data_IF_672196654139
#
_entry.id   IF_672196654139
#
_cell.length_a   1.000
_cell.length_b   1.000
_cell.length_c   1.000
_cell.angle_alpha   90.00
_cell.angle_beta   90.00
_cell.angle_gamma   90.00
#
_symmetry.space_group_name_H-M   'P 1'
#
loop_
_entity.id
_entity.type
_entity.pdbx_description
1 polymer ?
#
# COMPACT_ATOMS: atom_id res chain seq x y z
N UNK A 1 11.93 9.30 12.17
CA UNK A 1 12.33 9.51 10.25
C UNK A 1 11.39 10.11 9.65
N UNK A 2 11.87 11.27 8.78
CA UNK A 2 10.97 12.07 8.16
C UNK A 2 11.13 11.49 6.48
N UNK A 3 9.99 11.23 5.56
CA UNK A 3 9.98 10.57 4.44
C UNK A 3 9.99 11.52 4.16
N UNK A 4 10.36 12.00 3.50
CA UNK A 4 10.25 13.42 2.73
C UNK A 4 9.25 13.16 1.74
N UNK A 5 8.26 13.74 0.65
CA UNK A 5 7.50 13.47 0.05
C UNK A 5 8.37 13.39 -1.69
N UNK A 6 8.52 12.57 -2.08
CA UNK A 6 9.43 13.21 -3.37
C UNK A 6 8.86 13.63 -4.74
N UNK A 7 8.63 14.86 -4.77
CA UNK A 7 8.24 15.44 -6.26
C UNK A 7 7.75 14.33 -6.92
N UNK A 8 6.23 13.99 -7.52
CA UNK A 8 6.49 13.52 -8.48
C UNK A 8 6.78 13.90 -9.54
N UNK A 9 8.20 13.45 -10.18
CA UNK A 9 8.35 13.77 -11.62
C UNK A 9 7.47 13.38 -12.53
N UNK A 10 7.14 14.07 -13.47
CA UNK A 10 6.79 13.34 -14.87
C UNK A 10 7.49 11.98 -15.23
N UNK A 11 6.64 10.92 -15.45
CA UNK A 11 7.35 9.75 -15.32
C UNK A 11 7.46 9.63 -16.99
N UNK A 12 8.65 10.10 -17.66
CA UNK A 12 8.62 9.63 -19.15
C UNK A 12 8.23 8.30 -19.22
N UNK A 13 7.27 7.86 -19.39
CA UNK A 13 7.20 6.59 -20.04
C UNK A 13 8.24 5.49 -20.27
N UNK A 14 9.05 5.17 -19.92
CA UNK A 14 9.80 4.40 -20.47
C UNK A 14 9.30 2.99 -21.06
N UNK A 15 9.02 2.82 -22.01
CA UNK A 15 8.61 1.39 -22.79
C UNK A 15 9.04 0.04 -22.06
N UNK A 16 8.54 -0.30 -21.63
CA UNK A 16 8.90 -1.57 -21.17
C UNK A 16 9.03 -2.75 -21.89
N UNK A 17 9.85 -3.10 -22.24
CA UNK A 17 9.69 -4.28 -23.43
C UNK A 17 9.40 -6.17 -22.26
N UNK A 18 9.15 -7.10 -23.37
CA UNK A 18 9.42 -8.15 -22.35
C UNK A 18 9.96 -8.76 -21.53
N UNK A 19 11.26 -8.36 -20.99
CA UNK A 19 12.45 -8.57 -20.58
C UNK A 19 12.03 -7.63 -19.29
N UNK A 20 11.61 -7.08 -19.32
CA UNK A 20 11.39 -5.40 -17.95
C UNK A 20 10.48 -6.16 -17.44
N UNK A 21 9.09 -6.47 -17.88
CA UNK A 21 7.72 -7.36 -17.47
C UNK A 21 8.11 -8.40 -17.05
N UNK A 22 9.07 -9.11 -17.17
CA UNK A 22 9.26 -10.33 -16.98
C UNK A 22 10.14 -10.41 -15.14
N UNK A 23 10.71 -9.32 -15.16
CA UNK A 23 11.58 -9.12 -14.17
C UNK A 23 10.39 -8.32 -13.07
N UNK A 24 9.92 -7.55 -13.59
CA UNK A 24 8.73 -6.80 -12.76
C UNK A 24 7.87 -8.07 -11.80
N UNK A 25 7.26 -9.16 -12.81
CA UNK A 25 6.76 -10.32 -12.43
C UNK A 25 7.07 -11.11 -11.28
N UNK A 26 8.47 -11.38 -11.72
CA UNK A 26 9.13 -12.21 -10.81
C UNK A 26 9.41 -11.76 -9.63
N UNK A 27 10.15 -10.16 -9.51
CA UNK A 27 9.69 -9.14 -8.35
C UNK A 27 8.53 -9.34 -7.63
N UNK A 28 7.67 -8.97 -8.01
CA UNK A 28 6.57 -9.15 -7.61
C UNK A 28 5.76 -10.30 -6.95
N UNK A 29 6.70 -11.66 -7.31
CA UNK A 29 6.08 -12.54 -6.91
C UNK A 29 7.16 -13.19 -5.88
N UNK A 30 8.21 -12.54 -5.80
CA UNK A 30 9.96 -13.04 -4.93
C UNK A 30 10.77 -12.10 -4.91
N UNK A 31 10.04 -10.78 -4.29
CA UNK A 31 11.08 -9.97 -3.29
C UNK A 31 12.44 -10.10 -2.98
N UNK A 32 12.62 -11.55 -2.80
CA UNK A 32 13.85 -11.51 -1.97
C UNK A 32 15.00 -12.69 -3.30
N UNK A 33 14.22 -12.81 -4.44
CA UNK A 33 15.16 -13.47 -5.51
C UNK A 33 16.63 -12.58 -5.59
N UNK A 34 17.76 -13.80 -6.14
CA UNK A 34 19.01 -13.00 -6.21
C UNK A 34 18.95 -12.68 -7.45
N UNK A 35 19.73 -11.50 -7.73
CA UNK A 35 20.06 -11.24 -9.28
C UNK A 35 20.18 -12.39 -10.21
N UNK A 36 21.31 -13.50 -9.83
CA UNK A 36 21.38 -14.73 -10.33
C UNK A 36 20.35 -15.41 -10.95
N UNK A 37 19.50 -15.76 -9.86
CA UNK A 37 17.82 -15.94 -10.12
C UNK A 37 17.69 -15.84 -11.58
N UNK A 38 17.37 -14.32 -10.94
CA UNK A 38 16.23 -13.38 -11.89
C UNK A 38 16.67 -13.31 -12.94
N UNK A 39 18.39 -12.84 -13.54
CA UNK A 39 18.75 -12.61 -14.77
C UNK A 39 18.31 -14.48 -15.79
N UNK A 40 18.51 -15.49 -14.65
CA UNK A 40 18.05 -16.71 -15.38
C UNK A 40 16.80 -17.21 -15.50
N UNK A 41 15.65 -16.49 -15.13
CA UNK A 41 14.28 -16.35 -15.13
C UNK A 41 13.86 -15.65 -16.56
N UNK A 42 14.43 -14.27 -16.18
CA UNK A 42 14.25 -13.51 -17.49
C UNK A 42 14.83 -13.73 -18.67
N UNK A 43 15.77 -14.66 -19.25
CA UNK A 43 16.55 -15.58 -19.84
C UNK A 43 17.52 -14.08 -20.55
N UNK A 44 18.32 -13.51 -19.43
CA UNK A 44 19.49 -12.65 -20.08
C UNK A 44 21.11 -12.88 -18.97
N UNK A 45 21.82 -12.09 -18.64
CA UNK A 45 22.81 -12.22 -18.17
C UNK A 45 22.97 -11.80 -16.57
N UNK A 46 23.45 -12.02 -15.76
CA UNK A 46 23.62 -10.93 -14.51
C UNK A 46 23.55 -9.80 -14.89
N UNK A 47 24.47 -9.17 -15.52
CA UNK A 47 25.09 -7.90 -15.97
C UNK A 47 24.05 -6.86 -16.22
N UNK A 48 23.38 -7.31 -17.37
CA UNK A 48 22.43 -6.34 -17.60
C UNK A 48 20.94 -6.62 -16.97
N UNK A 49 20.63 -7.91 -16.18
CA UNK A 49 19.79 -7.92 -15.49
C UNK A 49 19.79 -6.83 -14.28
N UNK A 50 20.66 -6.85 -13.78
CA UNK A 50 20.86 -5.65 -12.56
C UNK A 50 20.65 -4.56 -12.87
N UNK A 51 21.41 -4.06 -14.19
CA UNK A 51 20.98 -2.91 -15.01
C UNK A 51 19.70 -2.34 -15.16
N UNK A 52 18.83 -3.15 -15.74
CA UNK A 52 17.36 -3.30 -15.90
C UNK A 52 16.74 -2.77 -14.46
N UNK A 53 16.66 -4.12 -13.85
CA UNK A 53 16.30 -3.45 -12.35
C UNK A 53 16.73 -2.13 -11.61
N UNK A 54 17.81 -1.89 -11.57
CA UNK A 54 18.29 -0.55 -11.34
C UNK A 54 17.36 0.66 -12.07
N UNK A 55 17.34 0.67 -13.21
CA UNK A 55 16.65 1.34 -14.38
C UNK A 55 14.98 1.28 -13.85
N UNK A 56 14.41 0.44 -13.84
CA UNK A 56 13.32 0.15 -13.05
C UNK A 56 12.60 0.71 -11.58
N UNK A 57 13.65 0.50 -10.80
CA UNK A 57 13.37 1.41 -9.42
C UNK A 57 13.84 2.39 -9.54
N UNK A 58 15.02 3.27 -10.54
CA UNK A 58 15.22 4.66 -11.12
C UNK A 58 13.54 5.36 -11.42
N UNK A 59 13.04 4.66 -12.06
CA UNK A 59 12.02 4.93 -13.41
C UNK A 59 10.99 4.86 -12.51
N UNK A 60 10.86 4.38 -10.79
CA UNK A 60 9.36 4.30 -10.02
C UNK A 60 8.84 3.33 -10.27
N UNK A 61 8.79 2.28 -11.45
CA UNK A 61 8.06 0.91 -11.13
C UNK A 61 8.12 0.00 -10.02
N UNK A 62 9.36 -0.07 -9.48
CA UNK A 62 9.56 -0.36 -8.76
C UNK A 62 9.35 0.61 -7.14
N UNK A 63 8.40 0.53 -6.15
CA UNK A 63 8.50 1.58 -5.09
C UNK A 63 9.42 0.82 -4.07
N UNK A 64 9.50 -0.10 -3.68
CA UNK A 64 10.33 -0.62 -2.65
C UNK A 64 10.39 -2.12 -2.46
N UNK A 65 10.59 -2.70 -2.02
CA UNK A 65 10.50 -4.38 -1.51
C UNK A 65 10.10 -4.51 0.11
N UNK A 66 9.42 -5.23 0.19
CA UNK A 66 8.52 -5.27 1.60
C UNK A 66 8.50 -6.65 1.95
N UNK A 67 8.56 -7.29 3.50
CA UNK A 67 8.17 -8.45 3.65
C UNK A 67 6.51 -8.37 4.12
N UNK A 68 6.20 -9.43 3.62
CA UNK A 68 4.57 -9.94 3.89
C UNK A 68 5.12 -10.55 5.45
N UNK A 69 4.04 -9.70 6.17
CA UNK A 69 4.29 -10.60 7.65
C UNK A 69 2.99 -11.25 8.23
N UNK A 70 2.96 -12.13 8.83
CA UNK A 70 1.70 -12.40 9.73
C UNK A 70 1.33 -11.96 10.65
N UNK A 71 0.06 -11.10 10.30
CA UNK A 71 -0.24 -10.29 11.63
C UNK A 71 -0.62 -11.29 12.36
N UNK A 72 -1.64 -12.15 12.11
CA UNK A 72 -2.14 -12.67 13.98
C UNK A 72 -0.55 -13.52 14.17
N UNK A 73 0.23 -13.79 13.63
CA UNK A 73 1.63 -14.35 14.62
C UNK A 73 2.05 -13.06 15.42
N UNK A 74 2.07 -12.08 14.87
CA UNK A 74 2.58 -10.45 15.77
C UNK A 74 1.50 -10.27 16.64
N UNK A 75 0.33 -11.12 16.76
CA UNK A 75 -0.82 -10.60 17.79
C UNK A 75 -1.82 -9.96 17.46
N UNK A 76 -1.96 -9.50 16.19
CA UNK A 76 -3.07 -8.77 15.12
C UNK A 76 -4.08 -9.66 15.12
N UNK A 77 -5.09 -9.78 15.69
CA UNK A 77 -5.93 -10.53 15.30
C UNK A 77 -7.14 -9.81 14.28
N UNK A 78 -7.29 -8.88 14.40
CA UNK A 78 -8.47 -7.97 13.99
C UNK A 78 -7.81 -7.47 13.07
N UNK A 79 -8.74 -7.26 11.89
CA UNK A 79 -8.15 -6.03 10.34
C UNK A 79 -9.64 -5.78 10.49
N UNK A 80 -10.27 -4.82 10.25
CA UNK A 80 -11.10 -4.32 9.55
C UNK A 80 -11.32 -2.46 8.57
N UNK A 81 -12.20 -2.38 7.69
CA UNK A 81 -12.55 -1.60 7.38
C UNK A 81 -13.19 -0.49 7.59
N UNK A 82 -12.87 0.57 7.90
CA UNK A 82 -13.60 2.15 8.13
C UNK A 82 -13.97 3.25 6.90
N UNK A 83 -14.92 3.45 6.89
CA UNK A 83 -15.39 3.90 5.88
C UNK A 83 -16.33 5.25 6.41
N UNK A 84 -15.19 6.37 5.95
CA UNK A 84 -15.06 8.19 6.90
C UNK A 84 -15.44 8.79 6.03
N UNK A 85 -16.86 9.78 6.15
CA UNK A 85 -17.19 10.49 5.64
C UNK A 85 -17.00 12.11 6.76
N UNK A 86 -16.34 12.88 5.92
CA UNK A 86 -15.92 13.69 6.21
C UNK A 86 -17.17 15.01 6.50
N UNK A 87 -17.02 15.91 7.75
CA UNK A 87 -18.20 17.68 7.50
C UNK A 87 -17.51 18.57 6.55
N UNK A 88 -16.32 18.35 5.74
CA UNK A 88 -16.15 19.28 5.22
C UNK A 88 -15.42 18.97 3.93
N UNK A 89 -15.33 18.92 2.46
CA UNK A 89 -14.55 18.62 1.17
C UNK A 89 -13.92 19.40 0.87
N UNK A 90 -13.45 20.63 1.13
CA UNK A 90 -12.41 21.60 0.86
C UNK A 90 -10.95 20.60 1.05
N UNK A 91 -10.05 21.21 0.22
CA UNK A 91 -8.92 20.64 -0.13
C UNK A 91 -7.94 20.27 1.22
N UNK A 92 -8.19 21.67 2.00
CA UNK A 92 -7.48 21.55 3.31
C UNK A 92 -8.13 20.98 4.11
N UNK A 93 -9.23 20.73 4.24
CA UNK A 93 -9.59 19.67 4.92
C UNK A 93 -9.43 17.84 4.96
N UNK A 94 -9.54 17.59 3.58
CA UNK A 94 -9.06 16.52 2.67
C UNK A 94 -7.71 15.94 3.49
N UNK A 95 -6.69 17.09 3.17
CA UNK A 95 -5.36 17.04 3.49
C UNK A 95 -5.04 16.82 4.95
N UNK A 96 -5.73 17.54 6.33
CA UNK A 96 -5.44 17.80 7.39
C UNK A 96 -6.01 16.56 7.81
N UNK A 97 -7.24 15.68 6.79
CA UNK A 97 -7.16 14.29 7.48
C UNK A 97 -6.39 13.13 7.18
N UNK A 98 -5.73 13.40 5.86
CA UNK A 98 -5.02 12.48 5.65
C UNK A 98 -3.02 12.65 6.65
N UNK A 99 -3.46 13.96 6.97
CA UNK A 99 -2.28 14.10 7.98
C UNK A 99 -2.04 13.22 9.56
N UNK A 100 -3.71 13.50 9.82
CA UNK A 100 -4.06 12.49 11.12
C UNK A 100 -3.68 11.23 10.94
N UNK A 101 -3.88 10.64 9.54
CA UNK A 101 -3.89 9.32 9.53
C UNK A 101 -2.89 8.89 9.22
N UNK A 102 -1.66 9.63 9.03
CA UNK A 102 -0.42 9.24 9.06
C UNK A 102 0.20 8.97 10.39
N UNK A 103 -0.27 9.40 11.16
CA UNK A 103 -0.16 9.52 12.68
C UNK A 103 -0.60 8.08 13.35
N UNK A 104 -1.46 8.07 12.83
CA UNK A 104 -2.32 6.50 13.43
C UNK A 104 -1.78 5.22 13.15
N UNK A 105 -0.77 4.19 13.92
CA UNK A 105 -0.11 3.14 13.47
C UNK A 105 -1.27 2.12 13.19
N UNK A 106 -2.22 1.84 13.71
CA UNK A 106 -3.40 0.92 13.39
C UNK A 106 -3.60 1.25 11.92
N UNK A 107 -4.30 1.97 11.12
CA UNK A 107 -3.86 2.20 9.96
C UNK A 107 -3.08 2.19 8.97
N UNK A 108 -3.32 0.41 8.47
CA UNK A 108 -2.24 0.38 7.23
C UNK A 108 -2.29 1.13 5.64
N UNK A 109 -3.53 1.09 5.75
CA UNK A 109 -3.41 1.75 4.12
C UNK A 109 -4.92 2.90 4.45
N UNK A 110 -4.68 3.77 3.16
CA UNK A 110 -6.02 4.97 3.75
C UNK A 110 -5.56 5.34 1.99
N UNK A 111 -7.29 5.21 1.68
CA UNK A 111 -7.77 5.67 -0.04
C UNK A 111 -8.96 6.47 0.59
N UNK A 112 -8.36 7.72 -0.63
CA UNK A 112 -9.45 8.76 -0.65
C UNK A 112 -10.65 8.39 -1.95
N UNK A 113 -11.69 8.78 -1.87
CA UNK A 113 -12.86 7.77 -2.42
C UNK A 113 -13.36 8.70 -3.38
N UNK A 114 -14.03 8.62 -4.51
CA UNK A 114 -15.16 9.54 -5.05
C UNK A 114 -16.50 9.26 -5.03
N UNK A 115 -17.34 9.44 -4.19
CA UNK A 115 -18.55 8.23 -3.40
C UNK A 115 -19.34 9.39 -2.43
N UNK A 116 -19.86 8.44 -1.71
CA UNK A 116 -20.67 8.39 -1.00
C UNK A 116 -19.85 8.79 0.99
N UNK A 117 -18.60 8.54 0.74
CA UNK A 117 -18.03 8.53 1.83
C UNK A 117 -16.03 9.24 1.23
N UNK A 118 -15.89 9.71 1.90
CA UNK A 118 -14.23 11.00 1.89
C UNK A 118 -13.13 9.39 1.49
N UNK A 119 -13.23 8.68 2.45
CA UNK A 119 -12.05 8.16 2.78
C UNK A 119 -12.24 6.52 2.98
N UNK A 120 -11.62 5.26 2.84
CA UNK A 120 -11.91 4.28 3.17
C UNK A 120 -10.28 3.71 4.07
N UNK A 121 -10.42 3.57 5.10
CA UNK A 121 -9.24 3.05 5.94
C UNK A 121 -8.88 1.56 6.21
N UNK A 122 -8.18 1.12 6.02
CA UNK A 122 -7.70 -0.02 6.44
C UNK A 122 -6.92 -0.38 7.66
N UNK A 123 -7.40 -0.91 8.58
CA UNK A 123 -7.05 -0.76 10.59
C UNK A 123 -6.54 -2.00 10.66
N UNK A 124 -5.85 -2.85 11.29
CA UNK A 124 -5.41 -3.67 12.15
C UNK A 124 -5.43 -3.54 13.59
N UNK A 125 -5.48 -3.96 14.76
CA UNK A 125 -5.76 -4.48 16.39
C UNK A 125 -5.64 -5.64 16.60
N UNK A 126 -4.81 -5.50 17.86
CA UNK A 126 -4.62 -6.65 18.47
C UNK A 126 -6.01 -7.56 19.16
N UNK A 127 -7.09 -6.97 19.06
CA UNK A 127 -8.12 -7.51 19.44
C UNK A 127 -9.06 -6.84 19.21
N UNK A 128 -10.59 -7.08 19.22
CA UNK A 128 -12.04 -6.56 18.92
C UNK A 128 -12.09 -4.87 20.02
N UNK A 129 -11.64 -5.03 21.09
CA UNK A 129 -11.37 -4.11 22.09
C UNK A 129 -10.78 -3.14 21.68
N UNK A 130 -9.57 -3.45 21.32
CA UNK A 130 -8.48 -2.26 21.15
C UNK A 130 -9.19 -1.74 19.29
N UNK A 131 -9.34 -2.65 18.45
CA UNK A 131 -10.33 -1.75 17.50
C UNK A 131 -11.28 -0.81 17.64
N UNK A 132 -11.99 -1.23 18.58
CA UNK A 132 -13.40 -0.37 19.44
C UNK A 132 -12.70 1.00 19.51
N UNK A 133 -11.85 1.09 20.89
CA UNK A 133 -11.62 2.40 21.06
C UNK A 133 -10.74 2.82 20.55
N UNK A 134 -9.77 2.60 19.35
CA UNK A 134 -9.37 3.16 18.32
C UNK A 134 -10.16 3.82 17.52
N UNK A 135 -11.52 2.87 17.05
CA UNK A 135 -12.61 3.85 16.34
C UNK A 135 -13.33 5.08 17.10
N UNK A 136 -13.58 4.98 18.59
CA UNK A 136 -14.28 5.63 19.25
C UNK A 136 -13.37 7.19 19.51
N UNK A 137 -12.71 6.73 20.15
CA UNK A 137 -11.29 7.33 20.87
C UNK A 137 -10.68 8.10 19.67
N UNK A 138 -10.15 7.59 18.54
CA UNK A 138 -9.25 8.57 18.20
C UNK A 138 -10.27 8.69 16.67
N UNK A 139 -10.61 8.09 15.91
CA UNK A 139 -11.08 7.77 14.47
C UNK A 139 -12.58 9.01 14.64
N UNK A 140 -13.44 8.80 15.65
CA UNK A 140 -14.67 9.30 15.50
C UNK A 140 -13.99 10.49 16.50
N UNK A 141 -13.24 10.78 17.07
CA UNK A 141 -12.88 12.12 18.08
C UNK A 141 -12.37 12.86 17.05
N UNK A 142 -11.55 12.67 16.02
CA UNK A 142 -11.57 13.36 15.01
C UNK A 142 -12.04 14.64 14.37
N UNK A 143 -11.59 16.26 14.51
CA UNK A 143 -12.07 17.24 14.63
C UNK A 143 -13.32 17.28 13.05
N UNK A 144 -12.73 16.57 12.09
CA UNK A 144 -13.54 16.97 10.83
C UNK A 144 -13.96 15.34 10.51
N UNK A 145 -13.90 14.76 11.10
CA UNK A 145 -15.16 13.56 10.81
C UNK A 145 -16.35 13.33 11.24
N UNK A 146 -17.70 13.41 10.21
CA UNK A 146 -18.79 13.64 10.58
C UNK A 146 -19.28 12.13 10.45
N UNK A 147 -19.05 11.21 10.28
CA UNK A 147 -19.55 9.89 10.00
C UNK A 147 -18.42 8.45 9.88
N UNK A 148 -18.69 7.64 10.59
CA UNK A 148 -18.12 6.49 10.55
C UNK A 148 -18.28 4.88 10.27
N UNK A 149 -18.46 4.22 9.50
CA UNK A 149 -18.79 3.23 9.18
C UNK A 149 -18.09 2.06 9.01
N UNK A 150 -17.85 0.96 9.75
CA UNK A 150 -17.11 -0.51 9.84
C UNK A 150 -17.62 -1.43 9.64
N UNK A 151 -16.48 -2.33 8.51
CA UNK A 151 -16.57 -3.57 8.70
C UNK A 151 -15.53 -4.67 9.30
N UNK A 152 -15.79 -5.72 9.57
CA UNK A 152 -14.60 -6.82 9.92
C UNK A 152 -14.34 -7.67 8.92
N UNK A 153 -13.18 -7.83 8.98
CA UNK A 153 -12.61 -8.83 8.01
C UNK A 153 -13.02 -10.25 8.82
N UNK A 154 -13.80 -11.19 7.87
CA UNK A 154 -14.39 -12.25 8.34
C UNK A 154 -12.86 -13.30 8.01
N UNK A 155 -12.79 -13.05 7.14
CA UNK A 155 -11.79 -14.19 6.53
C UNK A 155 -10.97 -12.93 5.27
N UNK A 156 -9.52 -12.90 4.86
CA UNK A 156 -9.37 -12.97 3.10
C UNK A 156 -9.12 -13.99 2.53
N UNK A 157 -10.01 -14.09 1.45
CA UNK A 157 -10.53 -14.97 0.81
C UNK A 157 -8.63 -14.83 -0.71
N UNK A 158 -8.61 -13.51 -0.61
CA UNK A 158 -7.35 -13.22 -1.68
C UNK A 158 -6.74 -12.08 -1.55
N UNK A 159 -5.35 -12.72 -1.13
CA UNK A 159 -4.20 -11.41 -1.12
C UNK A 159 -3.30 -11.88 -1.89
N UNK A 160 -3.21 -11.02 -3.33
CA UNK A 160 -1.75 -10.88 -4.19
C UNK A 160 -1.66 -9.45 -3.90
N UNK A 161 0.11 -9.14 -3.95
CA UNK A 161 0.71 -7.87 -3.80
C UNK A 161 0.62 -7.53 -5.29
N UNK A 162 0.80 -6.18 -5.57
CA UNK A 162 0.57 -5.23 -6.73
C UNK A 162 -0.59 -5.33 -7.72
N UNK A 163 0.14 -5.70 -8.68
CA UNK A 163 -1.05 -5.61 -10.19
C UNK A 163 -0.82 -6.36 -11.00
N UNK A 164 -1.95 -6.84 -12.19
CA UNK A 164 -1.37 -8.13 -12.53
C UNK A 164 -0.44 -7.79 -13.93
N UNK A 165 0.60 -8.31 -14.03
CA UNK A 165 1.84 -8.01 -15.05
C UNK A 165 1.78 -9.32 -16.42
N UNK A 166 1.17 -8.61 -17.21
CA UNK A 166 1.25 -9.47 -18.10
C UNK A 166 2.25 -9.75 -18.95
N UNK A 167 2.63 -10.82 -19.01
CA UNK A 167 4.39 -11.11 -19.81
C UNK A 167 3.83 -11.68 -21.10
N UNK A 168 3.39 -11.11 -22.19
CA UNK A 168 3.52 -11.45 -23.58
C UNK A 168 4.25 -12.34 -24.34
#
# INVERSE_FOLDING_TARGET
>A
MRRVRQPQVPMERHKLDSIDLRILSELQSNGRITNVELSRRAKITAPPCLRRMRALEKAGYIKGYHADLDGKALGYEVTGFAFVGLSGQAEADLKRFEEQVRAWPAVRECFMLSGEVDFLLKCVAEDLSSFQSFITETLTAAKNVASVKTALVIRASKHEPGVPVDVK
#
